data_IF_950679464680
#
_entry.id   IF_950679464680
#
_cell.length_a   1.000
_cell.length_b   1.000
_cell.length_c   1.000
_cell.angle_alpha   90.00
_cell.angle_beta   90.00
_cell.angle_gamma   90.00
#
_symmetry.space_group_name_H-M   'P 1'
#
loop_
_entity.id
_entity.type
_entity.pdbx_description
1 polymer ?
#
# COMPACT_ATOMS: atom_id res chain seq x y z
N UNK A 1 -6.11 54.83 -43.64
CA UNK A 1 -6.24 53.52 -43.59
C UNK A 1 -5.61 53.22 -42.36
N UNK A 2 -6.35 52.31 -41.71
CA UNK A 2 -7.07 50.87 -41.49
C UNK A 2 -6.24 50.35 -42.32
N UNK A 3 -5.64 49.06 -41.11
CA UNK A 3 -6.20 48.06 -40.36
C UNK A 3 -4.69 47.61 -39.66
N UNK A 4 -4.69 46.76 -38.31
CA UNK A 4 -5.42 46.53 -37.07
C UNK A 4 -4.61 46.14 -35.84
N UNK A 5 -5.69 45.77 -34.36
CA UNK A 5 -4.74 45.45 -33.64
C UNK A 5 -4.81 44.03 -33.05
N UNK A 6 -4.82 42.75 -33.48
CA UNK A 6 -4.41 41.25 -33.27
C UNK A 6 -4.37 41.14 -31.60
N UNK A 7 -5.31 41.05 -30.32
CA UNK A 7 -4.99 40.60 -29.49
C UNK A 7 -5.87 39.39 -29.41
N UNK A 8 -4.28 38.19 -29.39
CA UNK A 8 -4.53 36.90 -29.04
C UNK A 8 -4.66 36.51 -27.31
N UNK A 9 -6.26 36.08 -27.14
CA UNK A 9 -6.55 35.90 -25.89
C UNK A 9 -6.21 34.63 -25.70
N UNK A 10 -4.98 34.28 -25.16
CA UNK A 10 -4.75 32.99 -24.80
C UNK A 10 -5.19 32.10 -23.66
N UNK A 11 -6.48 31.66 -23.50
CA UNK A 11 -7.30 30.95 -22.49
C UNK A 11 -6.30 29.98 -21.79
N UNK A 12 -5.65 30.45 -21.13
CA UNK A 12 -4.90 29.22 -19.94
C UNK A 12 -6.15 28.44 -19.29
N UNK A 13 -6.15 27.17 -19.93
CA UNK A 13 -7.14 26.25 -19.41
C UNK A 13 -5.63 25.47 -17.91
N UNK A 14 -5.61 26.08 -16.90
CA UNK A 14 -5.05 25.43 -15.66
C UNK A 14 -5.54 24.28 -15.49
N UNK A 15 -5.38 23.23 -15.80
CA UNK A 15 -5.62 21.99 -15.61
C UNK A 15 -4.98 21.14 -13.58
N UNK A 16 -5.99 21.37 -13.21
CA UNK A 16 -5.62 20.84 -11.72
C UNK A 16 -4.48 19.95 -11.82
N UNK A 17 -2.64 20.48 -11.65
CA UNK A 17 -1.92 19.13 -11.08
C UNK A 17 -2.70 18.33 -10.10
N UNK A 18 -3.04 17.22 -10.81
CA UNK A 18 -3.08 16.18 -9.75
C UNK A 18 -1.96 15.58 -8.83
N UNK A 19 -1.52 16.38 -7.58
CA UNK A 19 -0.52 16.52 -6.95
C UNK A 19 -0.01 15.11 -6.70
N UNK A 20 1.01 14.05 -7.72
CA UNK A 20 1.57 12.85 -6.94
C UNK A 20 1.96 13.19 -5.84
N UNK A 21 1.28 12.70 -4.84
CA UNK A 21 1.85 12.59 -3.39
C UNK A 21 2.88 11.17 -3.50
N UNK A 22 4.37 11.93 -3.04
CA UNK A 22 5.17 10.98 -3.22
C UNK A 22 5.14 9.88 -2.50
N UNK A 23 5.42 8.81 -1.99
CA UNK A 23 4.94 7.44 -1.49
C UNK A 23 5.52 7.80 0.26
N UNK A 24 4.49 7.79 0.44
CA UNK A 24 5.14 8.40 2.38
C UNK A 24 5.83 7.20 2.75
N UNK A 25 7.26 8.11 3.37
CA UNK A 25 8.38 7.38 4.17
C UNK A 25 7.79 6.16 4.75
N UNK A 26 8.47 5.09 4.95
CA UNK A 26 7.80 3.94 5.90
C UNK A 26 8.44 4.08 7.12
N UNK A 27 7.05 4.92 7.60
CA UNK A 27 7.42 5.22 9.49
C UNK A 27 7.01 4.17 9.86
N UNK A 28 7.79 3.21 10.11
CA UNK A 28 7.80 1.89 11.07
C UNK A 28 8.94 1.04 10.97
N UNK A 29 9.27 1.14 12.26
CA UNK A 29 10.48 0.18 12.71
C UNK A 29 10.23 -1.22 12.05
N UNK A 30 10.94 -1.57 11.24
CA UNK A 30 10.98 -2.79 11.03
C UNK A 30 11.94 -3.67 11.39
N UNK A 31 11.54 -4.90 12.66
CA UNK A 31 12.40 -5.49 13.45
C UNK A 31 13.56 -6.32 12.20
N UNK A 32 14.92 -6.19 12.65
CA UNK A 32 16.08 -7.15 12.05
C UNK A 32 15.55 -8.45 12.49
N UNK A 33 15.69 -9.73 11.19
CA UNK A 33 15.35 -11.09 11.53
C UNK A 33 16.15 -11.82 11.20
N UNK A 34 16.88 -12.70 11.41
CA UNK A 34 18.16 -13.62 11.00
C UNK A 34 18.21 -14.67 10.07
N UNK A 35 16.51 -14.69 9.67
CA UNK A 35 16.35 -15.43 8.60
C UNK A 35 15.90 -14.93 7.57
N UNK A 36 16.02 -13.70 7.38
CA UNK A 36 16.18 -12.56 5.76
C UNK A 36 17.27 -12.24 5.28
N UNK A 37 16.87 -11.78 4.39
CA UNK A 37 18.10 -10.52 3.73
C UNK A 37 17.82 -9.33 2.90
N UNK A 38 17.69 -8.33 3.33
CA UNK A 38 17.25 -7.45 2.87
C UNK A 38 17.18 -6.87 1.62
N UNK A 39 16.44 -7.02 0.52
CA UNK A 39 16.69 -7.23 -1.11
C UNK A 39 15.98 -5.69 -1.18
N UNK A 40 16.64 -4.47 -1.96
CA UNK A 40 16.20 -3.05 -2.20
C UNK A 40 15.50 -3.11 -3.60
N UNK A 41 15.65 -4.13 -4.76
CA UNK A 41 15.32 -4.50 -5.55
C UNK A 41 13.69 -5.60 -5.62
N UNK A 42 12.97 -5.70 -4.26
CA UNK A 42 11.84 -6.52 -4.27
C UNK A 42 11.78 -7.37 -4.94
N UNK A 43 12.57 -8.33 -5.76
CA UNK A 43 12.60 -9.39 -6.12
C UNK A 43 12.96 -8.91 -7.87
N UNK A 44 13.71 -7.76 -8.27
CA UNK A 44 13.22 -7.20 -9.67
C UNK A 44 11.86 -6.69 -9.42
N UNK A 45 11.45 -6.66 -8.87
CA UNK A 45 9.79 -5.82 -9.51
C UNK A 45 9.91 -4.36 -8.56
N UNK A 46 10.63 -3.64 -9.49
CA UNK A 46 10.60 -2.21 -9.54
C UNK A 46 9.71 -1.36 -9.07
N UNK A 47 8.58 -1.25 -9.60
CA UNK A 47 7.18 -0.93 -9.02
C UNK A 47 7.05 -1.42 -7.39
N UNK A 48 7.37 -2.22 -6.57
CA UNK A 48 7.54 -2.40 -5.13
C UNK A 48 8.54 -1.92 -4.52
N UNK A 49 9.48 -1.75 -5.08
CA UNK A 49 11.08 -1.28 -5.03
C UNK A 49 11.01 -0.13 -4.54
N UNK A 50 9.81 0.85 -5.33
CA UNK A 50 9.53 2.17 -5.12
C UNK A 50 8.83 2.99 -4.10
N UNK A 51 8.36 1.43 -3.80
CA UNK A 51 6.82 1.93 -2.58
C UNK A 51 7.03 1.20 -0.77
N UNK A 52 7.89 -0.15 -1.36
CA UNK A 52 8.16 -0.63 0.02
C UNK A 52 9.73 -1.30 0.43
N UNK A 53 9.89 -1.45 1.44
CA UNK A 53 10.98 -1.87 2.20
C UNK A 53 10.71 -3.40 2.08
N UNK A 54 11.99 -4.37 1.16
CA UNK A 54 11.91 -5.70 0.67
C UNK A 54 12.65 -6.51 1.59
N UNK A 55 12.63 -7.60 2.38
CA UNK A 55 13.35 -8.91 2.50
C UNK A 55 12.96 -9.54 1.65
N UNK A 56 14.42 -10.71 1.83
CA UNK A 56 13.82 -11.99 1.01
C UNK A 56 14.01 -13.00 1.97
N UNK A 57 13.65 -14.40 1.51
CA UNK A 57 13.79 -15.48 1.94
C UNK A 57 13.70 -16.89 1.31
N UNK A 58 13.19 -18.29 1.70
CA UNK A 58 12.97 -18.95 0.81
C UNK A 58 11.30 -19.70 0.82
N UNK A 59 10.47 -20.12 0.00
CA UNK A 59 9.65 -20.61 -0.21
C UNK A 59 9.02 -21.13 0.64
N UNK A 60 9.92 -22.53 1.49
CA UNK A 60 9.32 -23.00 2.58
C UNK A 60 9.46 -21.85 3.76
N UNK A 61 10.39 -21.08 3.82
CA UNK A 61 10.66 -20.19 5.25
C UNK A 61 9.62 -19.53 5.28
N UNK A 62 8.96 -19.23 4.41
CA UNK A 62 8.19 -17.15 4.11
C UNK A 62 7.36 -17.35 5.59
N UNK A 63 6.63 -18.47 5.81
CA UNK A 63 5.58 -18.74 7.08
C UNK A 63 6.25 -18.32 8.23
N UNK A 64 7.18 -19.23 8.79
CA UNK A 64 7.83 -18.59 10.01
C UNK A 64 8.00 -17.61 10.10
N UNK A 65 9.00 -16.73 8.59
CA UNK A 65 9.28 -15.43 8.73
C UNK A 65 8.31 -14.46 8.88
N UNK A 66 7.05 -14.68 8.35
CA UNK A 66 5.87 -14.09 8.76
C UNK A 66 5.11 -13.95 9.76
N UNK A 67 4.85 -15.00 10.71
CA UNK A 67 4.70 -15.31 12.10
C UNK A 67 6.00 -14.89 13.16
N UNK A 68 7.20 -14.50 12.92
CA UNK A 68 8.32 -13.48 13.75
C UNK A 68 7.96 -12.34 13.32
N UNK A 69 7.84 -12.13 12.17
CA UNK A 69 7.49 -10.14 12.22
C UNK A 69 5.97 -9.78 12.39
N UNK A 70 5.22 -10.88 12.67
CA UNK A 70 3.75 -10.33 13.07
C UNK A 70 3.75 -10.55 14.94
N UNK A 71 4.86 -11.56 15.28
CA UNK A 71 4.90 -11.40 16.61
C UNK A 71 6.04 -10.39 16.87
N UNK A 72 6.71 -9.74 16.42
CA UNK A 72 7.56 -8.52 16.67
C UNK A 72 6.60 -7.26 16.63
N UNK A 73 5.95 -7.24 15.58
CA UNK A 73 5.04 -5.99 15.13
C UNK A 73 3.79 -5.68 16.62
N UNK A 74 3.89 -7.10 17.16
CA UNK A 74 2.43 -6.84 18.04
C UNK A 74 3.43 -6.26 18.88
N UNK A 75 4.80 -6.59 19.58
CA UNK A 75 5.18 -6.39 21.14
C UNK A 75 6.13 -4.74 20.61
N UNK A 76 5.83 -4.26 19.37
CA UNK A 76 6.02 -2.73 19.11
C UNK A 76 4.05 -2.31 19.10
N UNK A 77 3.36 -2.78 19.32
CA UNK A 77 1.77 -2.18 19.32
C UNK A 77 0.92 -1.87 18.03
N UNK A 78 1.32 -3.12 16.97
CA UNK A 78 0.61 -3.22 15.99
C UNK A 78 -0.37 -4.25 15.97
N UNK A 79 -1.24 -3.59 15.63
CA UNK A 79 -1.87 -5.02 15.79
C UNK A 79 -2.46 -5.80 14.26
N UNK A 80 -2.65 -6.47 13.38
CA UNK A 80 -3.75 -6.95 12.45
C UNK A 80 -5.37 -6.35 12.27
N UNK A 81 -5.27 -5.84 11.02
CA UNK A 81 -6.69 -5.42 11.13
C UNK A 81 -7.55 -5.83 9.96
N UNK A 82 -6.98 -6.63 9.38
CA UNK A 82 -7.23 -7.40 8.18
C UNK A 82 -6.14 -7.88 7.39
N UNK A 83 -7.02 -8.12 5.87
CA UNK A 83 -5.62 -8.83 5.00
C UNK A 83 -6.78 -9.62 3.43
N UNK A 84 -5.70 -10.35 3.17
CA UNK A 84 -5.66 -11.77 2.25
C UNK A 84 -4.95 -13.10 2.55
N UNK A 85 -4.80 -13.57 1.48
CA UNK A 85 -4.09 -15.16 1.81
C UNK A 85 -2.34 -15.00 1.36
N UNK A 86 -2.07 -13.77 1.62
CA UNK A 86 -0.75 -13.44 1.28
C UNK A 86 -0.36 -11.92 1.57
N UNK A 87 -1.46 -10.91 2.17
CA UNK A 87 -1.46 -9.73 2.46
C UNK A 87 -1.71 -9.40 3.79
N UNK A 88 -1.14 -8.65 4.91
CA UNK A 88 -1.63 -8.28 6.25
C UNK A 88 -1.47 -6.58 6.51
N UNK A 89 -2.70 -6.04 6.97
CA UNK A 89 -2.98 -5.23 7.01
C UNK A 89 -2.31 -4.58 8.58
N UNK A 90 -1.38 -3.85 9.15
CA UNK A 90 -1.18 -3.62 10.32
C UNK A 90 -1.93 -1.97 11.01
N UNK A 91 -2.45 -2.04 11.85
CA UNK A 91 -2.58 -0.83 12.53
C UNK A 91 -2.47 -0.46 14.01
N UNK A 92 -1.62 1.01 14.42
CA UNK A 92 -1.95 1.12 15.32
C UNK A 92 -1.79 2.58 16.14
N UNK A 93 -2.99 2.40 16.64
CA UNK A 93 -3.56 3.90 17.68
C UNK A 93 -2.66 4.88 17.97
N UNK A 94 -3.15 6.13 17.68
CA UNK A 94 -2.68 7.51 17.66
C UNK A 94 -3.06 7.83 19.34
N UNK A 95 -2.58 8.41 19.96
CA UNK A 95 -2.97 9.23 21.01
C UNK A 95 -3.90 10.13 21.07
N UNK A 96 -3.92 10.65 20.36
CA UNK A 96 -4.87 12.06 19.39
C UNK A 96 -6.34 11.37 19.14
N UNK A 97 -6.23 10.07 18.86
CA UNK A 97 -7.52 9.59 17.83
C UNK A 97 -6.84 9.12 16.45
N UNK A 98 -7.40 7.96 15.95
CA UNK A 98 -7.18 7.73 14.76
C UNK A 98 -6.05 6.25 14.68
N UNK A 99 -5.30 6.39 13.44
CA UNK A 99 -4.43 5.09 13.51
C UNK A 99 -3.04 5.25 12.21
N UNK A 100 -2.12 4.55 12.46
CA UNK A 100 -0.85 4.35 11.60
C UNK A 100 -1.61 3.31 10.77
N UNK A 101 -1.28 3.03 9.56
CA UNK A 101 -1.15 1.85 8.57
C UNK A 101 -0.05 1.58 8.16
N UNK A 102 -0.18 0.48 8.01
CA UNK A 102 1.17 -0.64 7.02
C UNK A 102 0.47 -1.90 6.59
N UNK A 103 1.34 -2.33 5.44
CA UNK A 103 1.01 -4.00 5.02
C UNK A 103 2.25 -4.29 5.06
N UNK A 104 2.10 -5.76 5.22
CA UNK A 104 3.06 -6.88 5.15
C UNK A 104 2.66 -7.73 3.67
N UNK A 105 3.17 -7.68 2.76
CA UNK A 105 3.08 -8.58 1.44
C UNK A 105 3.94 -9.39 1.15
N UNK A 106 3.24 -10.48 1.38
CA UNK A 106 3.92 -11.77 0.59
C UNK A 106 3.78 -12.19 -0.72
N UNK A 107 4.94 -12.52 -1.59
CA UNK A 107 5.35 -12.99 -3.06
C UNK A 107 6.54 -13.57 -3.27
N UNK A 108 6.19 -14.44 -4.64
CA UNK A 108 7.26 -14.75 -4.97
C UNK A 108 8.01 -14.28 -6.69
N UNK A 109 9.06 -15.06 -6.88
CA UNK A 109 9.58 -14.96 -8.00
C UNK A 109 8.52 -15.17 -9.24
N UNK A 110 7.53 -15.26 -9.82
CA UNK A 110 6.41 -15.86 -10.74
C UNK A 110 7.37 -16.12 -11.85
N UNK A 111 8.54 -15.33 -12.36
CA UNK A 111 9.65 -15.95 -13.17
C UNK A 111 10.28 -17.67 -12.82
N UNK A 112 10.21 -17.87 -11.56
CA UNK A 112 10.99 -19.22 -11.40
C UNK A 112 9.93 -20.38 -11.12
N UNK A 113 10.43 -21.52 -11.18
CA UNK A 113 9.15 -22.89 -11.30
C UNK A 113 9.29 -22.68 -9.16
N UNK A 114 8.44 -22.72 -8.61
CA UNK A 114 8.21 -23.09 -7.19
C UNK A 114 8.71 -24.01 -6.64
N UNK A 115 9.87 -24.45 -5.86
CA UNK A 115 10.31 -24.88 -5.01
C UNK A 115 10.74 -24.63 -3.49
N UNK A 116 10.95 -25.32 -2.75
CA UNK A 116 10.99 -25.20 -1.43
C UNK A 116 12.20 -24.38 -0.84
N UNK A 117 13.58 -24.78 -1.38
CA UNK A 117 14.84 -22.85 -1.65
C UNK A 117 14.37 -22.00 -2.64
N UNK A 118 13.61 -21.93 -3.53
CA UNK A 118 13.63 -20.65 -4.10
C UNK A 118 13.02 -19.31 -3.73
N UNK A 119 13.63 -18.34 -4.43
CA UNK A 119 13.50 -17.26 -3.01
C UNK A 119 11.76 -16.71 -3.19
N UNK A 120 11.40 -16.12 -1.72
CA UNK A 120 10.38 -15.49 -1.61
C UNK A 120 10.58 -14.17 -0.92
N UNK A 121 9.48 -13.46 -1.08
CA UNK A 121 9.75 -12.24 -0.61
C UNK A 121 8.67 -11.90 0.01
N UNK A 122 8.93 -10.87 0.95
CA UNK A 122 8.03 -9.84 1.97
C UNK A 122 8.60 -8.09 1.72
N UNK A 123 7.36 -7.54 1.46
CA UNK A 123 7.34 -6.40 1.01
C UNK A 123 6.49 -5.47 2.29
N UNK A 124 7.36 -4.29 2.89
CA UNK A 124 6.95 -3.49 3.94
C UNK A 124 6.35 -1.90 3.48
N UNK A 125 4.93 -1.77 3.27
CA UNK A 125 4.53 -0.30 2.54
C UNK A 125 3.43 0.16 3.46
N UNK A 126 3.92 2.01 4.11
CA UNK A 126 2.99 2.18 4.75
C UNK A 126 1.90 2.66 3.84
N UNK A 127 0.56 2.46 4.41
CA UNK A 127 -0.70 2.96 4.23
C UNK A 127 -0.67 4.22 4.77
N UNK A 128 -0.92 5.15 3.69
CA UNK A 128 -1.11 6.98 3.84
C UNK A 128 -2.84 6.91 4.41
N UNK A 129 -2.66 8.14 5.21
CA UNK A 129 -3.86 8.81 6.00
C UNK A 129 -4.30 7.83 7.16
N UNK A 130 -5.14 8.26 7.88
CA UNK A 130 -5.87 7.75 8.94
C UNK A 130 -6.48 6.70 8.66
N UNK A 131 -5.93 5.21 8.67
CA UNK A 131 -6.85 4.01 8.23
C UNK A 131 -7.60 3.75 9.63
N UNK A 132 -8.11 4.26 10.36
CA UNK A 132 -9.07 4.14 11.86
C UNK A 132 -10.35 5.37 11.66
N UNK A 133 -10.03 6.49 10.69
CA UNK A 133 -10.86 6.88 10.28
C UNK A 133 -12.30 6.22 9.68
N UNK A 134 -13.73 6.65 10.14
CA UNK A 134 -14.64 6.10 9.79
C UNK A 134 -14.89 6.55 8.41
N UNK A 135 -14.22 5.65 7.42
CA UNK A 135 -14.84 5.81 6.37
C UNK A 135 -16.36 6.27 5.95
N UNK A 136 -16.94 7.62 5.46
CA UNK A 136 -17.69 8.10 5.13
C UNK A 136 -18.86 6.51 4.33
N UNK A 137 -19.84 5.92 4.99
CA UNK A 137 -20.17 5.32 4.20
C UNK A 137 -21.21 5.94 2.95
N UNK A 138 -21.06 5.84 2.05
CA UNK A 138 -21.48 6.32 0.50
C UNK A 138 -23.35 6.13 1.00
N UNK A 139 -24.35 7.20 0.87
CA UNK A 139 -25.49 6.80 1.27
C UNK A 139 -26.06 6.03 0.17
N UNK A 140 -26.26 4.91 0.80
CA UNK A 140 -27.60 3.91 -0.23
C UNK A 140 -28.00 4.78 -1.18
N UNK A 141 -28.18 4.75 -2.07
CA UNK A 141 -28.73 5.35 -3.16
C UNK A 141 -30.27 4.81 -2.81
N UNK A 142 -31.86 6.31 -2.35
CA UNK A 142 -32.68 5.30 -2.55
C UNK A 142 -33.23 5.05 -3.51
N UNK A 143 -33.99 3.54 -3.26
CA UNK A 143 -33.94 3.03 -4.69
C UNK A 143 -35.41 3.58 -5.22
N UNK A 144 -35.00 3.49 -6.40
CA UNK A 144 -35.67 4.37 -7.93
C UNK A 144 -37.44 4.08 -7.51
N UNK A 145 -38.37 4.57 -7.63
CA UNK A 145 -39.82 4.14 -7.71
C UNK A 145 -40.11 2.74 -8.07
N UNK A 146 -40.89 2.01 -7.98
CA UNK A 146 -41.09 0.63 -9.10
C UNK A 146 -41.43 0.62 -9.95
N UNK A 147 -41.33 0.44 -11.02
CA UNK A 147 -41.49 0.65 -12.41
C UNK A 147 -42.92 0.43 -13.17
N UNK A 148 -44.21 0.88 -13.58
CA UNK A 148 -45.34 0.35 -13.58
C UNK A 148 -45.15 -0.48 -14.57
N UNK A 149 -46.21 -1.82 -13.66
CA UNK A 149 -46.57 -3.09 -14.59
C UNK A 149 -47.19 -2.91 -16.14
N UNK A 150 -47.09 -3.25 -17.04
CA UNK A 150 -47.86 -3.60 -18.15
C UNK A 150 -48.10 -5.19 -18.50
#
# INVERSE_FOLDING_TARGET
>A
MKTFILAAVAALISTPALAQTAPAPLQVEIPELERVTADPTCGGKAEVARQAFCVSTTQAGIGAVVDAYSAAFSRQGWLPAGGSNNLIVYVKRKDGGGCDGFQMLAFSDEARLPAPGAPAFLAFATIPGDVCAEHPVAPANPAGPPAPAQ
#
